data_IF_998800657932
#
_entry.id   IF_998800657932
#
_cell.length_a   1.000
_cell.length_b   1.000
_cell.length_c   1.000
_cell.angle_alpha   90.00
_cell.angle_beta   90.00
_cell.angle_gamma   90.00
#
_symmetry.space_group_name_H-M   'P 1'
#
loop_
_entity.id
_entity.type
_entity.pdbx_description
1 polymer ?
#
# COMPACT_ATOMS: atom_id res chain seq x y z
N UNK A 1 9.53 21.19 12.41
CA UNK A 1 8.86 19.52 12.55
C UNK A 1 10.64 18.61 13.15
N UNK A 2 10.47 18.15 13.17
CA UNK A 2 11.68 17.40 13.34
C UNK A 2 11.62 16.61 12.44
N UNK A 3 12.28 15.93 11.60
CA UNK A 3 12.63 14.77 10.80
C UNK A 3 12.13 13.68 11.32
N UNK A 4 10.92 12.56 10.87
CA UNK A 4 10.57 11.37 11.55
C UNK A 4 11.22 10.83 10.14
N UNK A 5 11.77 9.62 10.99
CA UNK A 5 12.61 9.04 10.10
C UNK A 5 11.58 7.73 9.91
N UNK A 6 10.90 7.61 9.06
CA UNK A 6 10.01 6.52 8.08
C UNK A 6 10.59 5.18 7.19
N UNK A 7 9.83 4.12 8.20
CA UNK A 7 10.39 2.38 8.03
C UNK A 7 9.18 2.20 7.30
N UNK A 8 9.48 1.72 5.86
CA UNK A 8 8.48 0.76 5.28
C UNK A 8 8.79 -0.64 5.81
N UNK A 9 7.49 -1.25 5.95
CA UNK A 9 8.03 -2.45 6.71
C UNK A 9 7.07 -3.46 5.87
N UNK A 10 7.36 -4.51 4.86
CA UNK A 10 6.53 -5.58 4.48
C UNK A 10 5.71 -6.34 5.60
N UNK A 11 4.12 -6.27 5.30
CA UNK A 11 3.21 -6.97 6.50
C UNK A 11 3.70 -8.32 6.74
N UNK A 12 3.97 -8.77 5.20
CA UNK A 12 4.10 -10.70 5.35
C UNK A 12 5.11 -10.84 5.84
N UNK A 13 6.39 -10.48 5.18
CA UNK A 13 7.01 -11.02 5.65
C UNK A 13 7.78 -10.48 7.32
N UNK A 14 7.43 -9.34 7.45
CA UNK A 14 8.14 -8.23 8.70
C UNK A 14 9.34 -7.64 7.82
N UNK A 15 9.90 -7.64 7.19
CA UNK A 15 10.85 -7.23 6.19
C UNK A 15 11.43 -5.42 5.83
N UNK A 16 11.89 -4.93 6.12
CA UNK A 16 12.20 -3.82 6.13
C UNK A 16 12.60 -3.71 4.54
N UNK A 17 11.69 -3.00 3.73
CA UNK A 17 11.93 -2.39 2.35
C UNK A 17 11.94 -1.11 2.12
N UNK A 18 12.60 -0.67 0.64
CA UNK A 18 12.86 0.46 0.27
C UNK A 18 11.82 0.99 -1.13
N UNK A 19 11.70 2.46 -0.87
CA UNK A 19 10.98 2.89 -1.80
C UNK A 19 12.29 3.78 -2.70
N UNK A 20 11.86 4.03 -3.77
CA UNK A 20 13.05 4.96 -4.47
C UNK A 20 13.32 6.34 -3.89
N UNK A 21 14.75 6.56 -3.76
CA UNK A 21 15.48 7.65 -3.36
C UNK A 21 14.88 8.67 -2.62
N UNK A 22 14.45 9.56 -4.00
CA UNK A 22 13.01 10.13 -3.64
C UNK A 22 12.29 10.27 -3.04
N UNK A 23 11.59 8.95 -2.43
CA UNK A 23 10.45 8.99 -1.69
C UNK A 23 10.67 9.69 -0.86
N UNK A 24 9.36 10.27 -0.21
CA UNK A 24 9.38 11.02 1.02
C UNK A 24 7.65 10.79 1.33
N UNK A 25 7.33 10.95 2.35
CA UNK A 25 6.13 11.34 2.93
C UNK A 25 5.73 12.57 2.92
N UNK A 26 4.55 13.63 2.14
CA UNK A 26 4.47 14.92 2.49
C UNK A 26 3.86 14.78 3.74
N UNK A 27 3.14 14.46 4.27
CA UNK A 27 2.67 13.82 5.61
C UNK A 27 2.24 13.08 6.00
N UNK A 28 2.03 12.17 7.61
CA UNK A 28 1.93 11.01 8.37
C UNK A 28 1.03 10.61 7.40
N UNK A 29 1.38 8.83 6.92
CA UNK A 29 0.45 8.33 6.17
C UNK A 29 -0.55 7.70 7.13
N UNK A 30 -1.57 7.48 6.23
CA UNK A 30 -2.82 6.79 7.14
C UNK A 30 -2.47 5.07 6.83
N UNK A 31 -3.92 4.39 7.06
CA UNK A 31 -3.72 2.84 7.02
C UNK A 31 -4.61 3.46 5.38
N UNK A 32 -4.53 2.28 4.37
CA UNK A 32 -5.38 2.59 3.02
C UNK A 32 -4.43 3.74 2.23
N UNK A 33 -3.55 4.53 2.66
CA UNK A 33 -2.81 5.22 2.11
C UNK A 33 -2.29 4.66 0.77
N UNK A 34 -2.28 4.56 -0.68
CA UNK A 34 -1.75 3.77 -1.50
C UNK A 34 -0.47 4.73 -1.65
N UNK A 35 0.88 4.12 -1.96
CA UNK A 35 2.28 4.54 -2.51
C UNK A 35 2.62 4.22 -3.73
N UNK A 36 2.22 5.37 -4.48
CA UNK A 36 2.56 4.97 -6.30
C UNK A 36 3.89 5.29 -6.30
N UNK A 37 4.70 4.59 -5.73
CA UNK A 37 6.53 4.27 -6.24
C UNK A 37 6.79 3.54 -6.97
N UNK A 38 7.83 3.64 -7.91
CA UNK A 38 7.79 2.93 -9.22
C UNK A 38 8.84 1.35 -8.53
N UNK A 39 10.01 1.70 -7.47
CA UNK A 39 10.43 0.50 -6.89
C UNK A 39 9.67 -0.03 -5.99
N UNK A 40 8.48 0.11 -5.22
CA UNK A 40 7.55 -0.92 -4.54
C UNK A 40 7.06 -1.04 -5.18
N UNK A 41 6.59 -0.60 -6.47
CA UNK A 41 5.64 -0.91 -7.69
C UNK A 41 6.23 -2.32 -8.29
N UNK A 42 7.56 -2.14 -8.68
CA UNK A 42 8.37 -3.18 -9.29
C UNK A 42 8.69 -4.11 -8.49
N UNK A 43 8.70 -4.13 -7.17
CA UNK A 43 8.71 -5.27 -5.96
C UNK A 43 7.74 -5.92 -5.96
N UNK A 44 6.59 -4.92 -5.58
CA UNK A 44 5.00 -6.01 -5.23
C UNK A 44 4.58 -6.64 -6.74
N UNK A 45 4.47 -5.69 -7.84
CA UNK A 45 4.15 -5.56 -9.16
C UNK A 45 2.66 -4.96 -9.27
N UNK A 46 2.26 -4.52 -8.22
CA UNK A 46 1.25 -3.25 -7.90
C UNK A 46 1.67 -2.20 -6.94
N UNK A 47 0.76 -1.05 -7.09
CA UNK A 47 1.25 -0.32 -6.15
C UNK A 47 0.99 -0.52 -4.56
N UNK A 48 1.95 -0.28 -3.52
CA UNK A 48 2.01 -0.72 -2.07
C UNK A 48 0.81 0.23 -1.31
N UNK A 49 0.21 -0.50 -0.51
CA UNK A 49 -0.95 0.10 0.22
C UNK A 49 -0.38 -0.13 2.05
N UNK A 50 -0.79 1.14 2.83
CA UNK A 50 -0.38 1.29 3.97
C UNK A 50 -1.10 0.38 4.81
N UNK A 51 -0.48 -0.54 5.28
CA UNK A 51 -1.61 -1.61 6.36
C UNK A 51 -2.15 -0.81 7.28
N UNK A 52 -0.76 -0.40 8.15
CA UNK A 52 -1.10 0.12 9.46
C UNK A 52 0.49 0.83 9.55
N UNK A 53 0.35 1.64 10.79
CA UNK A 53 1.53 3.33 11.21
C UNK A 53 1.60 2.76 12.40
N UNK A 54 2.77 2.50 13.13
CA UNK A 54 3.15 2.42 14.34
C UNK A 54 4.43 3.26 15.03
N UNK A 55 4.45 4.34 15.78
CA UNK A 55 5.50 5.30 16.49
C UNK A 55 6.38 4.29 17.11
N UNK A 56 7.49 4.19 16.97
CA UNK A 56 8.70 3.99 17.47
C UNK A 56 9.32 4.70 18.77
N UNK A 57 9.64 3.96 20.08
CA UNK A 57 10.30 4.98 21.29
C UNK A 57 11.36 5.76 20.67
N UNK A 58 12.14 5.74 19.62
CA UNK A 58 13.29 6.19 19.01
C UNK A 58 12.54 7.40 18.02
N UNK A 59 11.15 7.57 18.09
CA UNK A 59 10.86 8.64 17.62
C UNK A 59 10.68 8.59 15.92
N UNK A 60 10.81 7.55 15.71
CA UNK A 60 11.46 6.85 14.07
C UNK A 60 9.59 6.16 13.91
N UNK A 61 8.91 5.79 12.65
CA UNK A 61 7.69 5.28 12.23
C UNK A 61 8.22 4.29 11.57
N UNK A 62 7.20 2.87 11.71
CA UNK A 62 7.26 1.86 11.12
C UNK A 62 6.02 2.21 10.19
N UNK A 63 5.64 2.00 8.94
CA UNK A 63 5.42 1.75 7.90
C UNK A 63 4.66 0.19 7.48
N UNK A 64 3.70 0.06 7.75
CA UNK A 64 3.47 -0.90 7.07
C UNK A 64 3.06 -1.46 6.27
N UNK A 65 3.69 -1.67 4.90
CA UNK A 65 2.75 -2.09 3.83
C UNK A 65 2.53 -3.64 2.97
N UNK A 66 1.54 -3.36 1.99
CA UNK A 66 1.66 -4.82 1.09
C UNK A 66 1.25 -4.60 -0.43
N UNK A 67 1.63 -5.10 -1.09
CA UNK A 67 1.02 -5.20 -2.01
C UNK A 67 -0.45 -4.85 -2.46
N UNK A 68 -1.19 -4.10 -3.01
CA UNK A 68 -2.30 -4.24 -3.92
C UNK A 68 -2.36 -5.09 -4.70
N UNK A 69 -3.12 -6.22 -3.84
CA UNK A 69 -3.77 -7.68 -5.25
C UNK A 69 -4.60 -6.05 -5.73
N UNK A 70 -4.53 -5.71 -7.16
CA UNK A 70 -5.14 -4.98 -8.54
C UNK A 70 -6.33 -6.42 -8.18
N UNK A 71 -7.07 -5.88 -7.04
CA UNK A 71 -8.46 -7.23 -7.44
C UNK A 71 -9.03 -6.65 -9.22
N UNK A 72 -8.46 -7.68 -9.95
CA UNK A 72 -9.07 -7.45 -11.56
C UNK A 72 -10.60 -7.94 -11.24
N UNK A 73 -11.79 -6.98 -10.92
CA UNK A 73 -13.15 -7.20 -10.86
C UNK A 73 -13.29 -6.94 -12.20
N UNK A 74 -13.22 -8.18 -12.88
CA UNK A 74 -13.11 -8.52 -14.66
C UNK A 74 -14.16 -9.65 -14.22
N UNK A 75 -15.19 -9.88 -13.41
CA UNK A 75 -15.91 -10.81 -12.86
C UNK A 75 -17.09 -10.50 -12.20
N UNK A 76 -17.70 -9.41 -12.23
CA UNK A 76 -19.00 -9.21 -11.60
C UNK A 76 -20.16 -8.21 -12.21
N UNK A 77 -20.19 -7.67 -13.80
CA UNK A 77 -21.54 -7.80 -14.43
C UNK A 77 -21.60 -9.28 -15.48
N UNK A 78 -22.49 -9.96 -14.36
CA UNK A 78 -22.99 -10.76 -16.02
C UNK A 78 -24.19 -9.93 -16.46
N UNK A 79 -24.58 -9.66 -17.80
CA UNK A 79 -25.60 -8.73 -18.32
C UNK A 79 -26.71 -9.88 -18.55
N UNK A 80 -26.39 -11.07 -18.10
CA UNK A 80 -27.83 -12.38 -18.50
C UNK A 80 -28.72 -12.42 -17.51
N UNK A 81 -28.89 -11.13 -16.63
CA UNK A 81 -30.31 -11.59 -15.92
C UNK A 81 -31.72 -10.68 -16.68
N UNK A 82 -31.72 -9.92 -18.15
CA UNK A 82 -32.46 -9.08 -18.46
C UNK A 82 -33.24 -10.11 -19.11
N UNK A 83 -33.44 -11.18 -19.18
CA UNK A 83 -34.00 -12.34 -20.22
C UNK A 83 -34.67 -13.32 -19.39
N UNK A 84 -35.44 -13.48 -18.34
CA UNK A 84 -36.59 -14.27 -18.60
C UNK A 84 -37.87 -12.99 -18.15
N UNK A 85 -38.65 -12.78 -18.91
CA UNK A 85 -39.79 -13.05 -19.53
C UNK A 85 -41.01 -13.48 -18.22
N UNK A 86 -42.18 -12.84 -18.24
CA UNK A 86 -43.29 -12.30 -19.57
C UNK A 86 -44.07 -12.25 -18.23
#
# INVERSE_FOLDING_TARGET
MTPRAYHLIDKNTGEEVFASTDFQFADRPLPNHRIQDAVLHEHYGAPAIVDRVEDQEDGSVHVFIDGSEEVMNDDLVDPDQSYRRS
#
